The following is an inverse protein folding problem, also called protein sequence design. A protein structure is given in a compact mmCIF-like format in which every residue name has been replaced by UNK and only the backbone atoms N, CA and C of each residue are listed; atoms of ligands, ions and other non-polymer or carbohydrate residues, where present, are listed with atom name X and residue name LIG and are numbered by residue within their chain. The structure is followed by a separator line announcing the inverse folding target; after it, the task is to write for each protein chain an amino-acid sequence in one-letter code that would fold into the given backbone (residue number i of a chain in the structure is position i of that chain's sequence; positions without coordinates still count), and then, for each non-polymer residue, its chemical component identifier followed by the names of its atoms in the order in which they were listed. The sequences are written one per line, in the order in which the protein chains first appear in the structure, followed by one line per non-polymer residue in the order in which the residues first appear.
data_IF_594896696129
#
_entry.id   IF_594896696129
#
_cell.length_a   1.000
_cell.length_b   1.000
_cell.length_c   1.000
_cell.angle_alpha   90.00
_cell.angle_beta   90.00
_cell.angle_gamma   90.00
#
_symmetry.space_group_name_H-M   'P 1'
#
loop_
_entity.id
_entity.type
_entity.pdbx_description
1 polymer ?
#
# COMPACT_ATOMS: atom_id res chain seq x y z
N UNK A 1 -27.95 -5.46 -41.87
CA UNK A 1 -27.51 -4.69 -40.80
C UNK A 1 -28.24 -4.59 -39.34
N UNK A 2 -28.22 -5.11 -38.88
CA UNK A 2 -29.08 -5.16 -37.56
C UNK A 2 -28.76 -4.19 -36.48
N UNK A 3 -29.34 -2.56 -36.77
CA UNK A 3 -28.99 -1.63 -36.21
C UNK A 3 -29.25 -2.25 -34.20
N UNK A 4 -28.06 -1.96 -33.94
CA UNK A 4 -27.64 -2.45 -32.08
C UNK A 4 -28.57 -0.66 -31.91
N UNK A 5 -29.62 -1.20 -31.30
CA UNK A 5 -30.31 -0.10 -30.39
C UNK A 5 -29.45 0.26 -29.35
N UNK A 6 -29.46 1.51 -29.34
CA UNK A 6 -28.04 2.63 -28.15
C UNK A 6 -28.78 1.74 -27.06
N UNK A 7 -27.89 0.64 -26.34
CA UNK A 7 -28.17 -0.13 -25.02
C UNK A 7 -28.87 1.27 -23.65
N UNK A 8 -29.84 1.42 -22.89
CA UNK A 8 -29.97 2.84 -22.31
C UNK A 8 -29.14 2.26 -20.93
N UNK A 9 -28.62 3.56 -20.46
CA UNK A 9 -27.99 3.88 -19.61
C UNK A 9 -28.76 3.13 -18.32
N UNK A 10 -27.59 1.89 -18.00
CA UNK A 10 -28.24 1.11 -16.68
C UNK A 10 -28.15 1.95 -15.87
N UNK A 11 -29.26 1.57 -14.96
CA UNK A 11 -28.73 2.33 -13.43
C UNK A 11 -27.77 2.34 -12.56
N UNK A 12 -27.05 2.97 -11.85
CA UNK A 12 -26.22 2.90 -10.72
C UNK A 12 -26.83 2.01 -10.25
N UNK A 13 -25.63 1.47 -9.41
CA UNK A 13 -25.83 0.27 -8.07
C UNK A 13 -26.78 1.20 -6.98
N UNK A 14 -27.76 0.61 -6.38
CA UNK A 14 -28.22 1.53 -5.04
C UNK A 14 -27.05 1.64 -4.06
N UNK A 15 -27.49 2.74 -2.85
CA UNK A 15 -26.78 3.41 -2.12
C UNK A 15 -26.74 2.50 -0.96
N UNK A 16 -27.80 1.79 -0.80
CA UNK A 16 -27.86 0.52 0.14
C UNK A 16 -27.10 -0.47 -0.29
N UNK A 17 -26.97 -1.09 -1.67
CA UNK A 17 -26.00 -1.84 -1.37
C UNK A 17 -24.63 -1.47 -1.00
N UNK A 18 -23.84 -0.74 -1.16
CA UNK A 18 -22.92 0.02 -1.16
C UNK A 18 -22.44 -0.38 0.58
N UNK A 19 -23.67 0.63 1.21
CA UNK A 19 -23.63 0.59 2.90
C UNK A 19 -23.88 -0.64 3.46
N UNK A 20 -24.55 -1.86 2.82
CA UNK A 20 -24.45 -3.46 2.91
C UNK A 20 -22.94 -3.76 3.34
N UNK A 21 -22.43 -3.55 1.76
CA UNK A 21 -21.26 -3.70 1.90
C UNK A 21 -19.64 -3.58 2.80
N UNK A 22 -20.22 -1.96 3.36
CA UNK A 22 -19.45 -1.29 4.74
C UNK A 22 -20.07 -2.17 5.61
N UNK A 23 -21.13 -2.22 5.68
CA UNK A 23 -21.36 -3.11 7.15
C UNK A 23 -21.30 -3.84 6.85
N UNK A 24 -21.07 -5.01 6.94
CA UNK A 24 -20.69 -6.78 5.99
C UNK A 24 -19.19 -6.48 6.45
N UNK A 25 -18.23 -6.07 5.50
CA UNK A 25 -16.70 -5.54 5.85
C UNK A 25 -16.12 -5.01 6.95
N UNK A 26 -17.07 -4.14 7.89
CA UNK A 26 -16.36 -3.74 9.27
C UNK A 26 -17.05 -4.62 10.37
N UNK A 27 -18.52 -5.63 10.06
CA UNK A 27 -18.78 -6.51 10.91
C UNK A 27 -17.33 -7.52 10.82
N UNK A 28 -17.24 -8.09 9.99
CA UNK A 28 -16.41 -9.51 9.29
C UNK A 28 -14.64 -8.82 9.81
N UNK A 29 -14.70 -7.96 9.76
CA UNK A 29 -13.33 -6.97 10.31
C UNK A 29 -13.08 -7.16 11.80
N UNK A 30 -14.08 -6.48 12.65
CA UNK A 30 -14.11 -6.87 14.18
C UNK A 30 -13.80 -8.21 14.76
N UNK A 31 -14.68 -8.63 13.73
CA UNK A 31 -15.17 -10.18 14.15
C UNK A 31 -13.25 -10.85 14.04
N UNK A 32 -12.27 -10.91 13.09
CA UNK A 32 -11.50 -11.03 12.42
C UNK A 32 -10.04 -10.67 13.04
N UNK A 33 -10.39 -9.26 13.65
CA UNK A 33 -9.18 -8.57 14.46
C UNK A 33 -8.65 -9.19 15.36
N UNK A 34 -9.34 -9.42 16.85
CA UNK A 34 -8.46 -10.20 17.61
C UNK A 34 -7.90 -11.67 17.63
N UNK A 35 -8.30 -12.44 16.72
CA UNK A 35 -8.16 -13.73 16.18
C UNK A 35 -6.81 -14.17 15.39
N UNK A 36 -6.95 -13.40 14.12
CA UNK A 36 -5.68 -13.16 13.46
C UNK A 36 -4.66 -12.08 13.59
N UNK A 37 -3.69 -11.71 13.49
CA UNK A 37 -2.36 -10.95 13.63
C UNK A 37 -1.00 -11.20 13.18
N UNK A 38 -0.06 -10.89 12.71
CA UNK A 38 1.39 -10.73 12.65
C UNK A 38 1.86 -10.22 14.01
N UNK A 39 2.33 -11.22 15.24
CA UNK A 39 2.44 -10.73 16.61
C UNK A 39 3.89 -9.90 16.45
N UNK A 40 4.99 -9.99 16.01
CA UNK A 40 5.85 -9.39 15.42
C UNK A 40 5.71 -7.90 15.53
N UNK A 41 4.98 -7.35 14.29
CA UNK A 41 4.17 -6.32 14.17
C UNK A 41 3.31 -5.80 14.79
N UNK A 42 2.24 -6.26 15.72
CA UNK A 42 1.00 -6.14 16.34
C UNK A 42 1.54 -5.77 17.64
N UNK A 43 2.02 -6.54 18.16
CA UNK A 43 2.34 -7.23 19.51
C UNK A 43 3.82 -6.42 20.06
N UNK A 44 4.79 -6.89 19.77
CA UNK A 44 6.10 -6.76 19.59
C UNK A 44 6.68 -5.00 19.13
N UNK A 45 6.49 -4.68 18.27
CA UNK A 45 6.58 -2.83 17.55
C UNK A 45 4.88 -2.55 18.23
N UNK A 46 4.13 -2.28 17.33
CA UNK A 46 2.77 -1.44 17.52
C UNK A 46 2.60 -1.01 18.70
N UNK A 47 1.78 -2.10 19.66
CA UNK A 47 1.47 -1.86 20.78
C UNK A 47 2.48 -1.23 21.87
N UNK A 48 3.82 -2.22 21.76
CA UNK A 48 4.73 -1.82 22.68
C UNK A 48 4.91 -0.09 22.45
N UNK A 49 5.11 0.53 21.00
CA UNK A 49 5.19 1.97 20.54
C UNK A 49 3.88 2.24 21.45
N UNK A 50 2.68 1.85 21.06
CA UNK A 50 1.86 3.07 21.84
C UNK A 50 1.99 3.13 23.22
N UNK A 51 2.48 1.94 24.19
CA UNK A 51 2.82 1.86 25.25
C UNK A 51 3.74 2.88 25.89
N UNK A 52 4.22 3.45 25.04
CA UNK A 52 5.41 4.29 25.44
C UNK A 52 5.14 5.59 25.24
N UNK A 53 3.57 6.03 24.46
CA UNK A 53 2.92 7.18 24.94
C UNK A 53 2.56 7.67 26.52
N UNK A 54 2.46 6.58 26.12
CA UNK A 54 1.23 6.14 28.13
C UNK A 54 0.18 7.54 27.79
N UNK A 55 -0.80 7.25 26.13
CA UNK A 55 -2.01 7.87 25.78
C UNK A 55 -1.69 9.75 25.73
N UNK A 56 -0.80 10.16 25.98
CA UNK A 56 -0.69 11.44 25.94
C UNK A 56 0.64 11.75 25.34
N UNK A 57 1.39 11.48 25.09
CA UNK A 57 2.96 11.73 24.65
C UNK A 57 3.23 11.66 23.37
N UNK A 58 3.08 11.20 22.64
CA UNK A 58 3.31 10.71 20.98
C UNK A 58 4.95 10.65 20.66
N UNK A 59 5.73 12.07 20.85
CA UNK A 59 7.11 12.06 20.78
C UNK A 59 7.43 11.41 21.73
N UNK A 60 7.35 10.64 22.33
CA UNK A 60 7.71 9.51 23.24
C UNK A 60 8.04 8.08 22.62
N UNK A 61 7.15 7.68 22.06
CA UNK A 61 7.49 6.74 21.24
C UNK A 61 9.19 6.60 20.41
N UNK A 62 9.04 8.00 19.69
CA UNK A 62 10.39 8.38 19.09
C UNK A 62 11.82 8.03 19.91
N UNK A 63 11.25 8.90 21.55
CA UNK A 63 12.10 9.08 22.60
C UNK A 63 12.92 7.67 23.58
N UNK A 64 11.88 6.76 23.20
CA UNK A 64 11.85 5.60 23.84
C UNK A 64 12.98 4.55 23.14
N UNK A 65 13.94 3.80 23.34
CA UNK A 65 14.75 3.14 22.79
C UNK A 65 13.93 1.31 23.65
N UNK A 66 13.84 0.58 22.24
CA UNK A 66 12.95 -0.62 22.94
C UNK A 66 13.92 -1.88 22.36
N UNK A 67 14.12 -3.03 22.97
CA UNK A 67 14.52 -4.22 23.05
C UNK A 67 14.18 -4.32 21.47
N UNK A 68 13.32 -4.47 20.59
CA UNK A 68 13.20 -4.41 19.63
C UNK A 68 13.24 -3.80 18.61
N UNK A 69 12.11 -3.54 17.89
CA UNK A 69 12.80 -2.11 16.52
C UNK A 69 12.33 -0.71 16.89
N UNK A 70 13.34 0.14 17.15
CA UNK A 70 13.09 1.76 17.70
C UNK A 70 11.52 1.93 15.97
N UNK A 71 11.02 2.94 16.71
CA UNK A 71 9.96 3.38 16.17
C UNK A 71 10.46 4.20 14.43
N UNK A 72 9.83 3.44 13.31
CA UNK A 72 10.95 3.92 12.04
C UNK A 72 9.72 4.29 11.15
N UNK A 73 8.44 4.94 11.80
CA UNK A 73 7.16 5.03 10.76
C UNK A 73 7.08 6.61 11.14
N UNK A 74 7.04 7.65 9.64
CA UNK A 74 6.45 9.00 10.01
C UNK A 74 5.96 9.47 10.97
N UNK A 75 5.31 10.96 11.32
CA UNK A 75 4.92 11.30 12.59
C UNK A 75 3.23 10.96 12.67
N UNK A 76 2.23 10.52 11.72
CA UNK A 76 0.93 10.64 12.01
C UNK A 76 0.79 8.98 12.39
N UNK A 77 1.55 8.09 12.19
CA UNK A 77 1.66 7.07 13.17
C UNK A 77 1.72 7.07 14.79
N UNK A 78 2.79 7.76 15.13
CA UNK A 78 2.73 7.57 16.33
C UNK A 78 1.72 8.59 16.89
N UNK A 79 1.19 9.41 16.58
CA UNK A 79 -0.43 10.58 16.98
C UNK A 79 -1.72 9.16 17.09
N UNK A 80 -1.39 8.22 16.01
CA UNK A 80 -2.62 6.80 16.13
C UNK A 80 -2.23 5.94 17.20
N UNK A 81 -1.22 5.54 17.37
CA UNK A 81 -0.70 4.26 18.48
C UNK A 81 -0.99 5.32 20.00
N UNK A 82 -0.45 6.83 19.80
CA UNK A 82 -0.99 7.37 20.99
C UNK A 82 -2.68 7.21 21.38
N UNK A 83 -3.16 7.55 20.08
CA UNK A 83 -4.78 7.47 20.82
C UNK A 83 -5.51 6.30 20.89
N UNK A 84 -4.53 5.16 20.09
CA UNK A 84 -5.08 3.18 20.69
C UNK A 84 -4.63 3.26 21.98
N UNK A 85 -3.39 3.88 22.40
CA UNK A 85 -2.83 3.57 24.08
C UNK A 85 -4.17 4.18 24.62
N UNK A 86 -4.35 5.47 24.29
CA UNK A 86 -5.15 6.54 25.71
C UNK A 86 -6.52 5.61 25.38
N UNK A 87 -7.65 5.33 24.46
CA UNK A 87 -8.33 4.50 24.01
C UNK A 87 -8.47 3.18 25.08
N UNK A 88 -7.25 2.20 24.87
CA UNK A 88 -6.76 1.38 25.82
C UNK A 88 -7.05 1.25 27.33
N UNK A 89 -6.16 2.52 27.67
CA UNK A 89 -6.03 2.84 29.00
C UNK A 89 -7.63 3.10 29.39
N UNK A 90 -8.38 4.10 28.65
CA UNK A 90 -9.71 4.40 28.92
C UNK A 90 -10.87 3.47 29.91
N UNK A 91 -10.43 2.50 28.83
CA UNK A 91 -11.16 0.88 29.08
C UNK A 91 -10.57 -0.09 29.94
N UNK A 92 -9.70 0.56 30.73
CA UNK A 92 -8.85 -0.68 31.67
C UNK A 92 -8.32 -2.04 30.83
N UNK A 93 -8.31 -2.02 29.01
CA UNK A 93 -7.87 -3.28 28.43
C UNK A 93 -6.44 -3.74 28.94
N UNK A 94 -6.13 -4.83 28.95
CA UNK A 94 -4.36 -5.39 29.11
C UNK A 94 -3.83 -5.11 27.67
N UNK A 95 -2.14 -5.01 27.94
CA UNK A 95 -1.74 -4.28 26.50
C UNK A 95 -1.92 -5.26 25.82
N UNK A 96 -1.98 -6.49 25.59
CA UNK A 96 -1.95 -7.17 24.57
C UNK A 96 -3.27 -8.32 24.37
N UNK A 97 -4.33 -7.56 24.70
CA UNK A 97 -5.86 -8.33 24.90
C UNK A 97 -5.88 -8.13 23.76
N UNK A 98 -7.30 -8.76 23.49
CA UNK A 98 -8.07 -8.87 21.93
C UNK A 98 -8.57 -7.43 22.13
N UNK A 99 -8.78 -6.71 22.62
CA UNK A 99 -9.37 -5.22 22.64
C UNK A 99 -8.59 -4.15 22.78
N UNK A 100 -7.09 -4.40 22.81
CA UNK A 100 -5.92 -3.78 22.13
C UNK A 100 -5.71 -3.41 21.05
N UNK A 101 -5.51 -5.29 20.53
CA UNK A 101 -5.22 -5.60 19.23
C UNK A 101 -6.26 -5.22 18.28
N UNK A 102 -7.81 -5.17 18.95
CA UNK A 102 -8.59 -4.40 17.75
C UNK A 102 -8.43 -2.34 17.69
N UNK A 103 -8.28 -2.49 18.69
CA UNK A 103 -8.13 -0.46 19.14
C UNK A 103 -6.65 -0.21 17.86
N UNK A 104 -6.04 -0.76 17.69
CA UNK A 104 -4.98 -0.92 16.78
C UNK A 104 -5.11 -0.89 15.35
N UNK A 105 -6.27 -1.88 15.28
CA UNK A 105 -6.71 -2.11 13.66
C UNK A 105 -7.84 -1.46 13.48
N UNK A 106 -8.46 -0.49 14.09
CA UNK A 106 -9.61 0.32 13.66
C UNK A 106 -9.25 1.03 12.82
N UNK A 107 -8.05 2.48 12.94
CA UNK A 107 -7.75 3.29 12.20
C UNK A 107 -7.35 2.63 10.69
N UNK A 108 -6.84 1.26 10.55
CA UNK A 108 -6.77 1.02 8.91
C UNK A 108 -7.67 0.29 8.32
N UNK A 109 -8.57 -0.01 9.38
CA UNK A 109 -10.23 -0.66 8.94
C UNK A 109 -11.45 0.81 8.62
N UNK A 110 -10.95 1.55 9.48
CA UNK A 110 -11.96 3.15 9.47
C UNK A 110 -11.25 3.72 7.83
N UNK A 111 -9.73 3.34 7.49
CA UNK A 111 -9.30 4.31 5.93
C UNK A 111 -9.84 3.05 5.29
N UNK A 112 -9.51 1.81 5.32
CA UNK A 112 -10.04 1.15 4.07
C UNK A 112 -11.97 1.32 3.96
N UNK A 113 -12.80 1.87 5.04
CA UNK A 113 -13.92 1.67 4.51
C UNK A 113 -14.39 3.06 4.35
N UNK A 114 -13.42 4.11 4.67
CA UNK A 114 -13.57 5.31 3.65
C UNK A 114 -13.03 5.71 2.77
N UNK A 115 -12.46 4.52 1.65
CA UNK A 115 -12.25 5.15 0.53
C UNK A 115 -13.40 4.81 -0.13
N UNK A 116 -14.58 4.42 0.29
CA UNK A 116 -16.14 3.84 -0.14
C UNK A 116 -16.72 5.30 -0.42
N UNK A 117 -17.25 6.25 0.46
CA UNK A 117 -17.57 7.14 -0.34
C UNK A 117 -16.51 8.17 -0.50
N UNK A 118 -15.23 7.97 -0.45
CA UNK A 118 -14.69 8.73 -1.45
C UNK A 118 -14.70 8.30 -2.92
N UNK A 119 -14.29 7.05 -3.19
CA UNK A 119 -14.87 6.63 -4.43
C UNK A 119 -15.64 7.04 -4.90
N UNK A 120 -17.24 6.58 -4.27
CA UNK A 120 -18.33 7.03 -4.62
C UNK A 120 -18.62 8.36 -5.32
N UNK A 121 -18.08 9.70 -3.99
CA UNK A 121 -18.47 11.17 -4.58
C UNK A 121 -17.33 11.61 -5.44
N UNK A 122 -16.11 11.11 -5.20
CA UNK A 122 -14.92 11.99 -5.66
C UNK A 122 -14.89 11.35 -7.59
N UNK A 123 -15.20 10.15 -7.55
CA UNK A 123 -15.18 9.54 -8.83
C UNK A 123 -16.65 10.00 -9.68
N UNK A 124 -17.58 10.57 -9.54
CA UNK A 124 -18.92 10.49 -9.60
C UNK A 124 -18.83 11.49 -11.37
N UNK A 125 -17.84 12.90 -10.46
CA UNK A 125 -17.80 13.68 -11.91
C UNK A 125 -17.17 13.17 -12.90
N UNK A 126 -15.72 12.71 -12.59
CA UNK A 126 -15.04 12.87 -13.80
C UNK A 126 -15.61 11.26 -15.15
N UNK A 127 -16.00 10.13 -13.95
CA UNK A 127 -16.44 8.93 -14.66
C UNK A 127 -17.99 8.42 -14.52
N UNK A 128 -18.75 9.04 -14.19
CA UNK A 128 -20.10 9.07 -13.91
C UNK A 128 -20.27 8.10 -12.37
N UNK A 129 -21.68 8.18 -12.25
CA UNK A 129 -22.00 7.48 -10.87
C UNK A 129 -22.06 6.28 -10.60
N UNK A 130 -22.28 5.42 -12.36
CA UNK A 130 -22.21 4.03 -12.42
C UNK A 130 -20.87 3.47 -11.97
N UNK A 131 -19.68 4.20 -12.70
CA UNK A 131 -17.93 3.87 -12.65
C UNK A 131 -17.88 3.73 -11.25
N UNK A 132 -18.10 5.16 -10.48
CA UNK A 132 -17.62 5.94 -9.05
C UNK A 132 -18.41 4.81 -8.49
N UNK A 133 -19.84 4.20 -8.21
CA UNK A 133 -20.02 2.97 -7.23
C UNK A 133 -19.80 1.58 -7.36
N UNK A 134 -19.15 1.21 -8.49
CA UNK A 134 -18.75 0.10 -8.80
C UNK A 134 -17.05 -0.17 -7.97
N UNK A 135 -16.00 1.12 -8.64
CA UNK A 135 -14.97 1.46 -7.99
C UNK A 135 -15.11 1.28 -6.57
N UNK A 136 -16.11 2.12 -5.71
CA UNK A 136 -16.31 1.79 -4.34
C UNK A 136 -16.80 0.37 -4.12
N UNK A 137 -17.72 -0.36 -4.40
CA UNK A 137 -17.79 -1.81 -4.23
C UNK A 137 -17.07 -2.01 -4.36
N UNK A 138 -15.64 -2.58 -5.40
CA UNK A 138 -14.76 -3.59 -5.51
C UNK A 138 -13.51 -3.06 -4.40
N UNK A 139 -13.55 -1.76 -3.81
CA UNK A 139 -12.74 -1.32 -2.57
C UNK A 139 -13.44 -1.94 -1.72
N UNK A 140 -15.10 -1.49 -1.11
CA UNK A 140 -15.58 -2.34 -0.09
C UNK A 140 -15.46 -3.58 0.04
N UNK A 141 -15.43 -4.21 -0.89
CA UNK A 141 -14.89 -5.75 -0.74
C UNK A 141 -13.67 -6.73 -1.84
N UNK A 142 -12.77 -5.54 -0.92
CA UNK A 142 -11.20 -5.57 -1.29
C UNK A 142 -10.58 -6.39 -0.28
N UNK A 143 -10.52 -8.08 -0.74
CA UNK A 143 -10.11 -8.65 -0.28
C UNK A 143 -8.18 -8.77 0.38
N UNK A 144 -7.51 -7.69 -0.43
CA UNK A 144 -5.99 -7.20 -0.23
C UNK A 144 -6.25 -6.14 1.09
N UNK A 145 -7.16 -5.05 1.17
CA UNK A 145 -7.40 -4.60 2.30
C UNK A 145 -7.83 -4.84 3.41
N UNK A 146 -8.49 -6.25 3.66
CA UNK A 146 -9.04 -6.82 4.78
C UNK A 146 -7.89 -7.69 4.84
N UNK A 147 -6.80 -8.19 4.80
CA UNK A 147 -6.14 -8.99 4.68
C UNK A 147 -4.79 -7.68 5.54
N UNK A 148 -4.66 -6.75 4.90
CA UNK A 148 -3.61 -5.82 5.06
C UNK A 148 -4.29 -4.85 6.80
N UNK A 149 -5.87 -4.40 6.58
CA UNK A 149 -6.13 -3.65 7.51
C UNK A 149 -6.71 -4.37 9.12
N UNK A 150 -7.34 -5.45 9.03
CA UNK A 150 -8.48 -6.63 9.80
C UNK A 150 -7.52 -7.55 10.19
N UNK A 151 -6.90 -8.85 9.12
CA UNK A 151 -6.09 -9.50 9.59
C UNK A 151 -4.79 -9.73 10.41
N UNK A 152 -3.94 -8.76 9.09
CA UNK A 152 -2.58 -8.09 9.47
C UNK A 152 -2.37 -7.49 10.89
N UNK A 153 -3.26 -6.03 10.37
CA UNK A 153 -2.66 -4.90 10.88
C UNK A 153 -1.91 -3.29 10.93
N UNK A 154 -1.49 -3.48 9.42
CA UNK A 154 -0.71 -2.21 8.79
C UNK A 154 -1.39 -1.20 8.69
N UNK A 155 -0.46 -0.23 8.49
CA UNK A 155 -1.04 1.39 7.83
C UNK A 155 -0.86 1.50 6.44
N UNK A 156 -0.67 0.54 5.94
CA UNK A 156 -0.79 0.62 3.90
C UNK A 156 -2.07 0.72 3.73
N UNK A 157 -3.53 0.66 4.55
CA UNK A 157 -4.97 1.03 4.02
C UNK A 157 -4.89 2.69 4.29
N UNK A 158 -4.38 2.90 5.18
CA UNK A 158 -4.28 4.71 5.56
C UNK A 158 -3.46 5.03 4.58
N UNK A 159 -2.00 4.38 4.15
CA UNK A 159 -1.28 5.13 3.09
C UNK A 159 -1.98 5.41 1.89
N UNK A 160 -3.05 4.22 1.90
CA UNK A 160 -3.81 3.93 0.22
C UNK A 160 -4.94 5.07 0.07
N UNK A 161 -5.62 5.40 1.18
CA UNK A 161 -6.62 6.59 1.74
C UNK A 161 -6.04 7.75 1.30
N UNK A 162 -5.00 7.99 1.42
CA UNK A 162 -4.55 9.51 1.52
C UNK A 162 -3.85 9.66 0.12
N UNK A 163 -3.38 8.44 -0.46
CA UNK A 163 -2.77 8.47 -2.11
C UNK A 163 -4.03 8.64 -2.94
N UNK A 164 -4.86 8.36 -2.78
CA UNK A 164 -6.45 8.22 -3.54
C UNK A 164 -7.21 9.72 -3.24
N UNK A 165 -7.43 9.85 -2.29
CA UNK A 165 -7.63 11.41 -1.79
C UNK A 165 -6.83 12.20 -2.66
N UNK A 166 -5.68 12.21 -2.33
CA UNK A 166 -4.41 13.34 -3.40
C UNK A 166 -4.77 13.07 -4.79
N UNK A 167 -5.36 11.89 -5.82
CA UNK A 167 -5.74 11.36 -6.55
C UNK A 167 -7.40 11.79 -7.34
N UNK A 168 -8.34 11.64 -6.29
CA UNK A 168 -9.51 12.46 -6.43
C UNK A 168 -9.43 13.74 -6.55
N UNK A 169 -8.81 14.43 -5.18
CA UNK A 169 -8.52 15.93 -4.96
C UNK A 169 -8.39 16.74 -6.42
N UNK A 170 -6.75 16.06 -7.09
CA UNK A 170 -6.31 16.65 -8.26
C UNK A 170 -7.50 16.27 -9.55
N UNK A 171 -8.22 15.30 -9.35
CA UNK A 171 -9.31 15.32 -10.78
C UNK A 171 -10.36 16.29 -10.88
N UNK A 172 -10.46 16.84 -9.22
CA UNK A 172 -11.21 17.87 -8.77
C UNK A 172 -11.04 18.82 -9.35
N UNK A 173 -10.08 18.89 -9.73
CA UNK A 173 -8.93 20.38 -10.03
C UNK A 173 -8.54 21.65 -8.53
N UNK A 174 -8.43 19.98 -7.53
CA UNK A 174 -8.24 20.99 -6.02
C UNK A 174 -6.68 20.29 -5.73
N UNK A 175 -5.65 21.48 -6.29
CA UNK A 175 -4.25 21.08 -6.21
C UNK A 175 -3.74 21.25 -4.43
N UNK A 176 -4.77 21.99 -3.69
CA UNK A 176 -4.09 22.03 -2.28
C UNK A 176 -4.49 21.02 -1.80
N UNK A 177 -6.10 20.47 -1.94
CA UNK A 177 -6.68 19.63 -1.19
C UNK A 177 -5.45 18.66 -1.72
N UNK A 178 -5.37 17.90 -2.97
CA UNK A 178 -4.15 17.25 -3.13
C UNK A 178 -2.88 17.10 -2.98
N UNK A 179 -2.22 17.70 -2.85
CA UNK A 179 -1.30 17.94 -2.06
C UNK A 179 -1.29 17.96 -0.51
N UNK A 180 -2.14 18.27 0.25
CA UNK A 180 -2.63 18.03 1.58
C UNK A 180 -2.48 16.87 1.92
N UNK A 181 -3.50 16.03 1.22
CA UNK A 181 -3.72 14.51 0.82
C UNK A 181 -2.20 13.57 0.48
N UNK A 182 -1.64 14.00 -0.07
CA UNK A 182 -0.28 13.42 -0.59
C UNK A 182 1.06 13.96 1.03
N UNK A 183 0.90 14.78 1.07
CA UNK A 183 1.49 15.12 2.84
C UNK A 183 1.32 14.11 4.05
N UNK A 184 0.21 14.19 4.20
CA UNK A 184 -0.18 13.45 5.33
C UNK A 184 -0.17 12.31 4.81
N UNK A 185 0.08 11.51 3.27
CA UNK A 185 0.46 10.12 3.33
C UNK A 185 1.83 9.74 3.39
N UNK A 186 2.92 10.89 2.88
CA UNK A 186 4.37 11.02 3.44
C UNK A 186 4.27 11.04 5.09
N UNK A 187 3.38 11.89 5.41
CA UNK A 187 4.25 11.73 6.85
C UNK A 187 3.02 10.47 7.78
N UNK A 188 2.23 9.99 7.05
CA UNK A 188 2.04 7.92 7.40
C UNK A 188 3.17 7.19 6.96
N UNK A 189 3.82 7.16 5.86
CA UNK A 189 4.49 6.27 5.26
C UNK A 189 5.52 6.96 4.16
N UNK A 190 6.66 6.32 3.96
CA UNK A 190 7.58 6.99 2.77
C UNK A 190 7.15 6.68 1.98
N UNK A 191 6.40 5.48 1.52
CA UNK A 191 5.85 4.90 0.44
C UNK A 191 4.53 5.53 -0.41
N UNK A 192 4.26 6.90 -0.13
CA UNK A 192 3.36 7.34 -0.59
C UNK A 192 4.32 8.58 -1.36
N UNK A 193 5.72 8.55 -1.90
CA UNK A 193 6.78 9.25 -2.31
C UNK A 193 6.40 8.79 -4.10
N UNK A 194 5.97 7.56 -4.27
CA UNK A 194 5.85 6.82 -5.34
C UNK A 194 4.88 7.41 -5.96
N UNK A 195 3.59 8.20 -5.74
CA UNK A 195 2.72 8.65 -6.47
C UNK A 195 2.94 10.20 -6.78
N UNK A 196 4.46 10.52 -5.95
CA UNK A 196 4.93 12.13 -6.72
C UNK A 196 5.38 12.35 -8.28
N UNK A 197 5.63 12.05 -8.70
CA UNK A 197 6.00 11.95 -10.28
C UNK A 197 4.73 12.09 -10.56
N UNK A 198 4.08 10.68 -10.75
CA UNK A 198 3.23 11.05 -11.45
C UNK A 198 2.20 11.84 -11.67
N UNK A 199 1.67 12.26 -9.78
CA UNK A 199 0.61 13.67 -9.85
C UNK A 199 1.26 15.56 -10.46
N UNK A 200 2.87 14.80 -10.15
CA UNK A 200 3.26 16.15 -10.41
C UNK A 200 3.23 16.18 -12.07
N UNK A 201 3.59 15.21 -12.84
CA UNK A 201 3.01 15.35 -14.51
C UNK A 201 2.04 15.33 -14.88
N UNK A 202 0.82 14.62 -14.43
CA UNK A 202 -0.28 14.91 -14.65
C UNK A 202 -0.54 16.36 -14.06
N UNK A 203 -0.80 16.99 -13.22
CA UNK A 203 -0.80 18.49 -12.71
C UNK A 203 -0.66 19.66 -13.47
N UNK A 204 0.99 19.52 -13.91
CA UNK A 204 1.57 20.20 -14.66
C UNK A 204 0.76 20.32 -16.38
N UNK A 205 0.71 18.80 -16.80
CA UNK A 205 0.10 18.84 -18.20
C UNK A 205 -0.96 18.97 -18.19
N UNK A 206 -1.97 19.12 -17.00
CA UNK A 206 -3.69 19.21 -17.26
C UNK A 206 -3.73 20.82 -16.94
N UNK A 207 -2.87 21.55 -16.04
CA UNK A 207 -3.32 22.58 -15.15
C UNK A 207 -2.40 23.45 -15.10
N UNK A 208 -0.92 23.28 -15.41
CA UNK A 208 0.51 24.40 -15.38
C UNK A 208 1.08 24.50 -14.28
N UNK A 209 1.90 25.02 -14.32
CA UNK A 209 2.78 24.99 -13.20
C UNK A 209 2.42 26.05 -11.76
N UNK A 210 1.31 26.54 -11.69
CA UNK A 210 1.03 27.32 -10.76
C UNK A 210 0.13 26.69 -9.58
N UNK A 211 -0.82 25.63 -9.97
CA UNK A 211 -1.26 24.34 -9.56
C UNK A 211 -0.78 23.54 -8.80
N UNK A 212 0.48 23.44 -9.36
CA UNK A 212 1.39 21.72 -9.12
C UNK A 212 2.41 22.63 -7.93
N UNK A 213 2.99 24.10 -8.07
CA UNK A 213 3.33 24.34 -6.88
C UNK A 213 2.59 24.87 -5.73
N UNK A 214 1.17 25.12 -5.55
CA UNK A 214 0.66 25.24 -4.67
C UNK A 214 -0.06 24.17 -4.28
N UNK A 215 0.03 23.04 -4.71
CA UNK A 215 -0.05 21.41 -4.19
C UNK A 215 1.76 21.04 -3.41
N UNK A 216 2.86 21.44 -4.53
CA UNK A 216 4.25 21.11 -3.66
C UNK A 216 3.94 21.55 -2.05
N UNK A 217 3.53 22.88 -2.30
CA UNK A 217 3.51 23.65 -1.07
C UNK A 217 3.05 23.51 0.17
N UNK A 218 1.61 23.01 -0.20
CA UNK A 218 0.71 22.43 0.84
C UNK A 218 1.03 20.93 1.45
N UNK A 219 1.61 19.91 0.49
CA UNK A 219 2.49 19.18 0.91
C UNK A 219 3.25 19.20 1.91
N UNK A 220 4.32 19.78 1.38
CA UNK A 220 5.44 19.95 2.70
C UNK A 220 4.50 20.81 3.80
N UNK A 221 3.72 22.21 3.60
CA UNK A 221 2.90 22.49 4.79
C UNK A 221 2.33 20.92 6.01
N UNK A 222 1.62 20.23 5.25
CA UNK A 222 1.64 19.07 6.05
C UNK A 222 2.03 17.96 6.62
N UNK A 223 3.46 17.86 5.84
CA UNK A 223 4.32 17.47 6.69
C UNK A 223 5.14 17.60 7.45
N UNK A 224 5.55 19.16 7.29
CA UNK A 224 5.67 20.21 8.62
C UNK A 224 4.64 19.92 9.07
N UNK A 225 3.55 20.35 9.59
CA UNK A 225 2.38 20.48 10.66
C UNK A 225 2.64 19.56 11.76
N UNK A 226 2.42 18.51 11.11
CA UNK A 226 2.84 16.69 11.88
C UNK A 226 4.03 16.91 12.09
N UNK A 227 4.74 17.01 11.99
CA UNK A 227 5.98 16.99 12.65
C UNK A 227 6.66 17.95 13.88
N UNK A 228 6.42 19.25 13.03
CA UNK A 228 6.66 20.49 14.86
C UNK A 228 6.59 19.64 15.87
N UNK A 229 5.18 19.04 16.43
CA UNK A 229 5.11 18.87 18.16
C UNK A 229 6.01 17.77 18.30
N UNK A 230 6.91 16.72 17.51
CA UNK A 230 7.98 16.55 17.60
C UNK A 230 9.30 17.22 17.64
N UNK A 231 9.27 17.83 17.13
CA UNK A 231 10.30 18.44 16.96
C UNK A 231 10.64 19.35 17.96
N UNK A 232 9.55 20.44 18.54
CA UNK A 232 9.55 20.97 20.00
C UNK A 232 9.82 20.18 21.29
N UNK A 233 9.67 19.21 21.09
CA UNK A 233 10.04 17.69 22.33
C UNK A 233 11.52 17.21 22.15
N UNK A 234 12.31 17.92 21.20
CA UNK A 234 13.64 17.01 20.72
C UNK A 234 13.83 15.53 20.00
N UNK A 235 12.60 15.39 19.36
CA UNK A 235 12.57 14.28 18.54
C UNK A 235 12.84 14.46 17.15
N UNK A 236 13.54 15.96 16.16
CA UNK A 236 14.33 15.74 15.51
C UNK A 236 14.57 15.09 14.37
N UNK A 237 15.51 14.14 14.71
CA UNK A 237 16.71 13.06 14.35
C UNK A 237 15.74 11.79 14.54
N UNK A 238 14.92 11.58 15.19
CA UNK A 238 13.79 10.39 14.70
C UNK A 238 13.17 10.64 13.85
N UNK A 239 12.57 11.41 13.98
CA UNK A 239 11.40 12.20 12.93
C UNK A 239 12.14 12.40 11.35
N UNK A 240 13.68 12.37 11.06
CA UNK A 240 14.06 12.16 10.27
C UNK A 240 14.51 10.71 9.90
N UNK A 241 15.36 9.94 11.01
CA UNK A 241 15.08 9.01 10.90
C UNK A 241 14.33 7.99 10.13
N UNK A 242 13.05 8.27 10.67
CA UNK A 242 11.89 7.68 9.69
C UNK A 242 11.86 7.87 8.39
N UNK A 243 12.17 8.91 7.45
CA UNK A 243 12.23 8.96 6.14
C UNK A 243 13.51 8.45 5.53
N UNK A 244 14.87 9.11 6.05
CA UNK A 244 16.45 8.56 5.29
C UNK A 244 16.43 6.92 5.92
N UNK A 245 16.24 6.43 6.93
CA UNK A 245 16.68 5.47 7.58
C UNK A 245 15.44 4.16 6.57
N UNK A 246 14.51 4.81 5.85
CA UNK A 246 13.61 3.53 5.27
C UNK A 246 14.14 3.17 3.96
N UNK A 247 15.37 3.52 3.66
CA UNK A 247 16.21 2.90 2.91
C UNK A 247 17.69 2.37 2.94
N UNK A 248 17.64 0.99 2.90
CA UNK A 248 18.52 0.29 3.55
C UNK A 248 18.88 -0.20 4.91
N UNK A 249 17.63 -0.02 5.45
CA UNK A 249 16.78 -0.99 6.50
C UNK A 249 17.12 -2.24 6.64
N UNK A 250 16.45 -2.78 5.58
CA UNK A 250 16.26 -4.37 5.36
C UNK A 250 17.28 -4.64 4.23
N UNK A 251 18.58 -4.65 4.44
CA UNK A 251 19.25 -4.69 2.64
C UNK A 251 19.57 -6.55 2.27
N UNK A 252 18.32 -6.66 2.19
CA UNK A 252 18.02 -8.14 1.52
C UNK A 252 17.39 -7.79 0.23
N UNK A 253 17.47 -8.75 -1.13
CA UNK A 253 16.57 -8.09 -2.34
C UNK A 253 15.27 -8.66 -2.42
N UNK A 254 14.85 -9.22 -1.21
CA UNK A 254 13.24 -9.28 -1.17
C UNK A 254 13.20 -9.36 0.48
N UNK A 255 11.74 -8.66 0.81
CA UNK A 255 11.51 -8.63 2.31
C UNK A 255 9.76 -9.40 1.93
N UNK A 256 10.20 -10.70 1.65
CA UNK A 256 8.77 -11.49 1.14
C UNK A 256 7.86 -10.69 0.25
N UNK A 257 8.55 -10.02 -0.93
CA UNK A 257 7.82 -9.51 -1.57
C UNK A 257 7.85 -10.59 -2.65
N UNK A 258 6.74 -10.75 -3.36
CA UNK A 258 6.98 -12.19 -4.23
C UNK A 258 7.01 -11.33 -5.68
N UNK A 259 8.30 -10.55 -6.02
CA UNK A 259 8.32 -9.67 -7.17
C UNK A 259 9.82 -10.72 -7.85
N UNK A 260 10.39 -9.49 -8.55
CA UNK A 260 11.36 -10.05 -9.19
C UNK A 260 12.22 -10.98 -8.92
N UNK A 261 13.04 -9.93 -7.55
CA UNK A 261 14.07 -10.46 -6.95
C UNK A 261 13.64 -11.66 -5.85
N UNK A 262 12.46 -11.89 -5.96
CA UNK A 262 12.47 -13.16 -5.36
C UNK A 262 12.90 -14.49 -6.41
N UNK A 263 11.94 -14.09 -7.36
CA UNK A 263 12.65 -15.11 -8.34
C UNK A 263 13.86 -15.50 -8.62
N UNK A 264 14.89 -14.51 -8.51
CA UNK A 264 16.31 -14.49 -8.75
C UNK A 264 16.96 -15.36 -7.33
N UNK A 265 16.51 -15.39 -6.41
CA UNK A 265 16.40 -15.96 -4.92
C UNK A 265 15.94 -17.32 -5.40
N UNK A 266 14.77 -17.90 -5.61
CA UNK A 266 14.45 -18.94 -5.86
C UNK A 266 15.33 -20.09 -6.78
N UNK A 267 15.70 -18.87 -7.85
CA UNK A 267 16.40 -19.38 -8.88
C UNK A 267 18.09 -19.91 -8.58
N UNK A 268 19.03 -18.86 -7.79
CA UNK A 268 19.89 -19.36 -6.85
C UNK A 268 20.11 -20.37 -5.95
N UNK A 269 19.27 -20.28 -4.80
CA UNK A 269 19.21 -21.51 -4.11
C UNK A 269 18.67 -23.09 -4.76
N UNK A 270 18.12 -22.94 -6.04
CA UNK A 270 17.67 -23.90 -7.16
C UNK A 270 18.85 -24.61 -7.55
N UNK A 271 20.04 -23.32 -7.95
CA UNK A 271 20.87 -23.90 -8.81
C UNK A 271 22.11 -23.79 -8.19
N UNK A 272 22.55 -23.07 -7.07
CA UNK A 272 23.83 -22.83 -6.57
C UNK A 272 23.77 -23.60 -5.08
N UNK A 273 22.47 -24.30 -4.56
CA UNK A 273 22.42 -24.52 -3.41
C UNK A 273 22.66 -23.99 -1.85
N UNK A 274 22.75 -22.38 -2.26
CA UNK A 274 22.87 -21.32 -1.23
C UNK A 274 21.90 -20.90 -0.21
N UNK A 275 22.44 -21.73 0.89
CA UNK A 275 21.30 -21.41 2.36
C UNK A 275 21.14 -19.78 2.32
N UNK A 276 19.78 -19.74 3.02
CA UNK A 276 19.73 -18.12 3.01
C UNK A 276 20.58 -17.26 4.15
N UNK A 277 20.73 -15.97 3.64
CA UNK A 277 21.30 -15.55 5.12
C UNK A 277 22.21 -14.09 3.99
N UNK A 278 23.60 -14.47 4.04
CA UNK A 278 24.39 -13.33 4.09
C UNK A 278 23.90 -13.34 2.05
N UNK A 279 23.86 -14.52 1.11
CA UNK A 279 23.65 -14.91 0.06
C UNK A 279 22.37 -13.66 -0.73
N UNK A 280 21.45 -13.57 0.25
CA UNK A 280 20.58 -12.53 -0.28
C UNK A 280 20.89 -11.37 -0.04
N UNK A 281 21.97 -10.75 0.48
CA UNK A 281 22.22 -9.28 0.41
C UNK A 281 22.12 -8.71 -0.93
N UNK A 282 21.21 -6.93 -0.80
CA UNK A 282 21.21 -6.70 -1.79
C UNK A 282 22.72 -5.45 -2.39
N UNK A 283 23.41 -5.80 -1.01
CA UNK A 283 24.60 -4.82 -1.59
C UNK A 283 25.46 -6.21 -2.05
N UNK A 284 25.33 -7.31 -2.36
CA UNK A 284 25.97 -7.88 -3.08
C UNK A 284 26.52 -7.52 -4.77
N UNK A 285 27.18 -7.95 -5.61
CA UNK A 285 27.44 -7.62 -7.02
C UNK A 285 26.58 -8.59 -7.79
N UNK A 286 25.73 -8.00 -8.93
CA UNK A 286 25.30 -8.26 -9.66
C UNK A 286 25.29 -8.81 -11.22
N UNK A 287 25.94 -7.38 -11.55
CA UNK A 287 25.99 -7.18 -12.90
C UNK A 287 27.50 -6.36 -12.87
N UNK A 288 28.84 -7.29 -12.70
CA UNK A 288 30.35 -6.76 -13.02
C UNK A 288 30.33 -6.06 -11.70
N UNK A 289 30.15 -4.72 -11.43
CA UNK A 289 30.65 -3.65 -10.26
C UNK A 289 29.12 -3.52 -9.48
N UNK A 290 27.94 -3.33 -10.21
CA UNK A 290 27.19 -3.25 -9.69
C UNK A 290 25.87 -4.08 -8.55
N UNK A 291 25.77 -3.45 -7.84
CA UNK A 291 24.92 -4.36 -7.02
C UNK A 291 23.87 -4.71 -7.52
N UNK A 292 22.83 -5.48 -6.74
CA UNK A 292 21.30 -5.96 -6.85
C UNK A 292 20.41 -4.69 -6.66
N UNK A 293 21.32 -3.93 -5.56
CA UNK A 293 20.14 -2.08 -5.16
C UNK A 293 20.39 -2.02 -6.11
N UNK A 294 21.75 -1.67 -6.81
CA UNK A 294 21.89 -0.39 -8.13
C UNK A 294 20.97 -0.58 -9.44
N UNK A 295 20.61 -2.33 -9.52
CA UNK A 295 20.47 -2.82 -10.73
C UNK A 295 18.41 -2.29 -10.42
N UNK A 296 18.33 -2.42 -8.79
CA UNK A 296 16.98 -2.19 -9.06
C UNK A 296 16.52 -0.85 -9.01
N UNK A 297 17.70 0.49 -9.23
CA UNK A 297 17.28 1.34 -8.50
C UNK A 297 17.54 2.07 -10.21
N UNK A 298 18.25 1.23 -11.45
CA UNK A 298 18.42 1.48 -12.35
C UNK A 298 16.87 0.94 -13.52
N UNK A 299 16.25 0.03 -12.85
CA UNK A 299 15.60 -0.20 -13.88
C UNK A 299 14.00 0.09 -13.40
N UNK A 300 13.95 0.78 -11.54
CA UNK A 300 12.88 1.76 -11.53
C UNK A 300 13.04 3.02 -12.07
N UNK A 301 14.01 3.55 -12.35
CA UNK A 301 14.32 5.03 -13.21
C UNK A 301 13.72 4.75 -14.07
N UNK A 302 13.95 3.79 -15.07
CA UNK A 302 13.70 3.14 -16.43
C UNK A 302 12.33 3.28 -16.71
N UNK A 303 11.62 2.34 -15.72
CA UNK A 303 10.11 2.10 -15.71
C UNK A 303 9.45 3.52 -15.43
N UNK A 304 9.93 4.28 -14.24
CA UNK A 304 9.25 5.88 -13.82
C UNK A 304 9.27 6.51 -15.17
N UNK A 305 10.54 6.88 -15.99
CA UNK A 305 10.46 7.24 -17.18
C UNK A 305 9.65 6.99 -18.35
N UNK A 306 9.54 5.83 -18.66
CA UNK A 306 7.95 5.05 -19.27
C UNK A 306 6.74 5.51 -18.98
N UNK A 307 6.80 5.49 -17.38
CA UNK A 307 4.87 5.51 -17.02
C UNK A 307 5.22 6.71 -17.52
N UNK A 308 5.59 7.73 -17.08
CA UNK A 308 5.88 9.20 -16.85
C UNK A 308 5.78 10.27 -18.39
N UNK A 309 6.25 9.44 -19.18
CA UNK A 309 6.59 9.69 -20.67
C UNK A 309 5.10 9.34 -21.42
N UNK A 310 4.68 8.21 -21.36
CA UNK A 310 3.28 7.56 -21.66
C UNK A 310 1.90 8.64 -21.38
N UNK A 311 2.30 9.08 -19.72
CA UNK A 311 1.13 10.27 -18.86
C UNK A 311 1.39 11.34 -19.52
N UNK A 312 2.42 12.09 -20.13
CA UNK A 312 2.62 12.87 -20.75
C UNK A 312 2.19 13.57 -22.20
N UNK A 313 2.52 11.85 -22.84
CA UNK A 313 1.32 11.69 -24.01
C UNK A 313 0.04 11.90 -23.94
N UNK A 314 -0.70 11.24 -22.81
CA UNK A 314 -2.47 10.97 -22.91
C UNK A 314 -2.44 11.13 -21.42
N UNK A 315 -2.44 12.28 -21.11
CA UNK A 315 -2.71 13.14 -19.54
C UNK A 315 -4.20 13.08 -19.65
N UNK A 316 -4.93 11.84 -20.08
CA UNK A 316 -6.07 11.55 -19.23
C UNK A 316 -7.01 11.34 -17.65
N UNK A 317 -8.03 11.71 -17.40
CA UNK A 317 -8.49 11.60 -15.96
C UNK A 317 -8.00 9.95 -15.93
N UNK A 318 -8.62 9.34 -16.62
CA UNK A 318 -8.44 7.65 -16.12
C UNK A 318 -6.77 7.18 -16.42
N UNK A 319 -6.50 7.84 -17.42
CA UNK A 319 -4.92 7.62 -17.30
C UNK A 319 -3.88 7.95 -16.11
N UNK A 320 -4.26 9.13 -15.47
CA UNK A 320 -3.92 9.72 -13.80
C UNK A 320 -4.07 8.33 -13.06
N UNK A 321 -5.24 7.94 -12.81
CA UNK A 321 -5.09 6.64 -12.15
C UNK A 321 -4.70 5.48 -11.91
N UNK A 322 -4.70 5.05 -13.91
CA UNK A 322 -3.95 3.79 -14.37
C UNK A 322 -2.50 3.90 -14.59
N UNK A 323 -1.54 4.94 -14.56
CA UNK A 323 -0.05 5.23 -14.66
C UNK A 323 0.12 5.47 -12.61
N UNK A 324 -0.51 5.85 -11.93
CA UNK A 324 0.02 5.99 -10.46
C UNK A 324 -0.22 4.43 -9.77
N UNK A 325 -1.34 3.18 -10.54
CA UNK A 325 -1.49 1.84 -9.91
C UNK A 325 -0.26 0.97 -10.72
N UNK A 326 0.25 1.89 -11.69
CA UNK A 326 1.33 1.17 -12.53
C UNK A 326 2.88 1.71 -12.10
N UNK A 327 2.68 2.62 -11.31
CA UNK A 327 4.19 2.95 -10.99
C UNK A 327 4.39 2.75 -9.51
N UNK A 328 3.08 2.29 -8.66
CA UNK A 328 2.83 1.48 -7.16
C UNK A 328 3.21 -0.25 -7.70
N UNK A 329 2.85 -0.89 -8.58
CA UNK A 329 3.15 -1.61 -8.89
C UNK A 329 4.56 -1.84 -9.38
N UNK A 330 5.54 -1.27 -10.38
CA UNK A 330 6.87 -1.38 -10.63
C UNK A 330 7.64 -0.74 -9.77
N UNK A 331 7.63 -0.25 -8.60
CA UNK A 331 7.75 0.16 -7.45
C UNK A 331 7.62 -1.00 -6.56
N UNK A 332 6.74 -2.06 -6.34
CA UNK A 332 6.92 -3.39 -5.55
C UNK A 332 7.84 -4.57 -6.41
N UNK A 333 7.62 -4.21 -7.90
CA UNK A 333 8.89 -5.97 -8.54
C UNK A 333 9.78 -5.24 -8.79
N UNK A 334 10.27 -4.17 -8.86
CA UNK A 334 11.73 -3.78 -9.46
C UNK A 334 12.78 -3.38 -8.34
N UNK A 335 12.90 -2.62 -7.32
CA UNK A 335 13.53 -2.34 -6.91
C UNK A 335 13.88 -3.33 -5.79
N UNK A 336 14.90 -3.59 -4.71
CA UNK A 336 15.06 -4.58 -3.65
C UNK A 336 14.31 -3.99 -2.68
N UNK A 337 14.43 -4.84 -1.38
CA UNK A 337 13.96 -4.73 0.07
C UNK A 337 12.57 -3.93 -0.19
N UNK A 338 11.51 -4.58 -0.98
CA UNK A 338 10.33 -4.71 -1.44
C UNK A 338 9.65 -5.52 0.08
N UNK A 339 9.03 -5.16 1.09
CA UNK A 339 7.75 -5.74 1.30
C UNK A 339 6.59 -6.50 0.96
N UNK A 340 6.10 -7.75 1.07
CA UNK A 340 4.86 -8.10 0.23
C UNK A 340 3.50 -7.41 0.37
N UNK A 341 3.32 -6.42 0.97
CA UNK A 341 2.21 -5.55 1.02
C UNK A 341 2.31 -4.25 0.64
N UNK A 342 3.59 -3.85 -0.32
CA UNK A 342 3.72 -3.17 -0.91
C UNK A 342 2.82 -2.69 -1.91
N UNK A 343 2.39 -3.98 -2.44
CA UNK A 343 1.34 -3.86 -3.74
C UNK A 343 0.08 -3.70 -3.52
N UNK A 344 -0.64 -3.22 -2.43
CA UNK A 344 -1.69 -2.72 -2.21
C UNK A 344 -1.82 -1.63 -2.65
N UNK A 345 -1.37 -0.68 -2.67
CA UNK A 345 -2.01 0.65 -3.30
C UNK A 345 -2.06 0.47 -4.65
N UNK A 346 -1.17 -0.35 -5.52
CA UNK A 346 -1.44 -0.58 -6.88
C UNK A 346 -2.84 -1.42 -7.10
N UNK A 347 -3.00 -2.51 -6.16
CA UNK A 347 -4.76 -3.32 -6.19
C UNK A 347 -5.38 -1.98 -6.04
N UNK A 348 -5.97 -1.23 -4.92
CA UNK A 348 -6.96 -0.30 -4.72
C UNK A 348 -6.81 0.53 -6.08
N UNK A 349 -6.20 1.27 -6.18
CA UNK A 349 -6.02 2.28 -7.56
C UNK A 349 -6.59 1.37 -8.90
N UNK A 350 -5.98 -0.06 -9.04
CA UNK A 350 -6.54 -0.99 -10.14
C UNK A 350 -8.26 -0.91 -10.11
N UNK A 351 -8.41 -1.04 -8.30
CA UNK A 351 -10.27 -0.98 -8.10
C UNK A 351 -11.04 0.14 -8.76
N UNK A 352 -10.08 1.26 -8.94
CA UNK A 352 -10.42 2.76 -9.49
C UNK A 352 -10.51 2.52 -10.75
N UNK A 353 -10.20 1.97 -11.51
CA UNK A 353 -9.39 1.73 -12.88
C UNK A 353 -10.81 1.04 -13.59
N UNK A 354 -10.97 -0.10 -12.59
CA UNK A 354 -11.99 -1.12 -13.17
C UNK A 354 -13.08 -1.19 -14.01
N UNK A 355 -13.81 -0.38 -13.57
CA UNK A 355 -15.00 0.35 -14.19
C UNK A 355 -14.84 0.79 -15.73
N UNK A 356 -13.57 1.23 -16.16
CA UNK A 356 -12.70 1.87 -17.28
C UNK A 356 -12.70 1.08 -18.17
N UNK A 357 -12.20 0.41 -17.78
CA UNK A 357 -12.01 -0.81 -19.08
C UNK A 357 -11.82 -2.08 -18.63
N UNK A 358 -11.94 -3.10 -19.65
CA UNK A 358 -12.37 -4.37 -19.78
C UNK A 358 -10.43 -4.78 -19.30
N UNK A 359 -9.32 -4.57 -19.85
CA UNK A 359 -8.07 -4.94 -19.35
C UNK A 359 -7.91 -4.23 -17.85
N UNK A 360 -8.28 -3.13 -17.50
CA UNK A 360 -8.13 -2.72 -16.17
C UNK A 360 -9.00 -3.42 -15.08
N UNK A 361 -9.81 -4.38 -15.77
CA UNK A 361 -10.98 -4.75 -14.65
C UNK A 361 -10.04 -6.11 -14.89
N UNK A 362 -9.27 -6.62 -15.91
CA UNK A 362 -8.60 -8.40 -15.51
C UNK A 362 -7.38 -7.61 -14.84
N UNK A 363 -6.24 -7.09 -14.96
CA UNK A 363 -5.75 -6.41 -13.96
C UNK A 363 -5.84 -6.10 -12.51
N UNK A 364 -7.19 -5.20 -12.28
CA UNK A 364 -7.14 -5.39 -11.20
C UNK A 364 -8.33 -6.89 -10.25
N UNK A 365 -8.41 -7.54 -11.32
CA UNK A 365 -8.80 -9.02 -10.49
C UNK A 365 -7.86 -9.81 -9.92
N UNK A 366 -6.95 -9.73 -11.13
CA UNK A 366 -5.26 -10.31 -11.02
C UNK A 366 -4.45 -10.03 -9.88
N UNK A 367 -4.34 -8.81 -9.82
CA UNK A 367 -3.64 -7.97 -8.71
C UNK A 367 -4.24 -8.11 -7.41
N UNK A 368 -5.73 -8.01 -7.21
CA UNK A 368 -6.39 -8.36 -6.01
C UNK A 368 -6.75 -9.36 -5.32
N UNK A 369 -5.95 -10.94 -6.39
CA UNK A 369 -5.84 -12.03 -6.01
C UNK A 369 -4.60 -12.67 -5.48
N UNK A 370 -3.95 -11.73 -6.08
CA UNK A 370 -2.06 -12.10 -6.43
C UNK A 370 -1.81 -11.20 -5.05
N UNK A 371 -2.16 -10.10 -4.85
CA UNK A 371 -1.96 -8.68 -3.56
C UNK A 371 -2.35 -9.72 -2.55
N UNK A 372 -3.52 -10.20 -2.57
CA UNK A 372 -4.12 -11.27 -1.24
C UNK A 372 -3.32 -12.53 -1.09
N UNK A 373 -3.11 -13.04 -1.76
CA UNK A 373 -2.19 -14.18 -1.57
C UNK A 373 -0.06 -13.76 -1.10
N UNK A 374 0.04 -12.92 -1.95
CA UNK A 374 1.06 -12.21 -1.35
C UNK A 374 0.93 -12.13 0.24
N UNK A 375 0.32 -11.25 1.01
CA UNK A 375 -0.10 -10.72 2.31
C UNK A 375 -0.37 -12.18 2.81
N UNK A 376 -1.13 -12.71 2.53
CA UNK A 376 -2.13 -14.09 2.89
C UNK A 376 -1.21 -15.26 3.45
N UNK A 377 -0.26 -15.55 2.68
CA UNK A 377 0.54 -16.47 2.62
C UNK A 377 1.91 -16.26 3.71
N UNK A 378 2.29 -15.22 3.84
CA UNK A 378 3.61 -14.35 4.40
C UNK A 378 2.79 -14.06 5.86
N UNK A 379 2.16 -13.86 6.36
CA UNK A 379 0.89 -13.73 7.13
C UNK A 379 0.61 -15.32 8.01
N UNK A 380 0.12 -16.22 7.32
CA UNK A 380 0.33 -17.50 7.89
C UNK A 380 1.28 -17.96 7.98
N UNK A 381 2.79 -17.77 6.92
CA UNK A 381 4.00 -17.99 7.70
C UNK A 381 4.50 -17.92 8.93
N UNK A 382 3.81 -16.21 9.29
CA UNK A 382 4.68 -15.58 10.63
C UNK A 382 3.48 -16.15 11.50
N UNK A 383 2.42 -16.32 11.18
CA UNK A 383 1.56 -17.18 12.28
C UNK A 383 2.17 -18.32 13.19
N UNK A 384 2.67 -19.64 11.99
CA UNK A 384 2.97 -20.21 11.71
C UNK A 384 4.42 -20.42 12.62
N UNK A 385 5.31 -19.73 12.16
CA UNK A 385 6.74 -19.08 12.98
C UNK A 385 6.72 -18.60 14.71
N UNK A 386 5.67 -18.07 14.58
CA UNK A 386 5.09 -17.94 16.30
C UNK A 386 5.24 -19.19 16.51
N UNK A 387 4.13 -20.01 16.20
CA UNK A 387 3.22 -20.56 17.02
C UNK A 387 4.44 -21.87 17.57
N UNK A 388 5.07 -21.96 16.68
CA UNK A 388 6.03 -23.19 16.68
C UNK A 388 7.09 -22.68 17.53
N UNK A 389 7.60 -21.25 17.58
CA UNK A 389 8.30 -20.71 18.56
C UNK A 389 7.76 -20.73 20.33
N UNK A 390 6.40 -20.67 20.25
CA UNK A 390 5.94 -20.32 21.61
C UNK A 390 5.86 -21.96 21.95
N UNK A 391 5.38 -22.89 21.43
CA UNK A 391 5.27 -24.46 21.48
C UNK A 391 5.89 -25.46 21.15
N UNK A 392 7.44 -25.19 20.92
CA UNK A 392 8.21 -26.14 19.77
C UNK A 392 7.78 -27.93 20.33
N UNK A 393 7.38 -28.06 21.79
CA UNK A 393 6.92 -29.54 21.88
C UNK A 393 5.38 -29.85 21.10
N UNK A 394 4.63 -29.04 21.08
CA UNK A 394 3.47 -29.55 21.17
C UNK A 394 3.32 -29.29 19.62
N UNK A 395 3.42 -27.85 18.46
CA UNK A 395 3.48 -27.50 17.03
C UNK A 395 5.11 -28.37 16.76
N UNK A 396 5.04 -29.15 16.08
CA UNK A 396 6.01 -29.59 15.21
C UNK A 396 6.03 -28.89 13.95
N UNK A 397 7.30 -28.15 13.67
CA UNK A 397 7.66 -27.49 12.38
C UNK A 397 7.32 -28.41 10.93
N UNK A 398 6.14 -28.19 10.29
CA UNK A 398 5.55 -28.73 8.75
C UNK A 398 6.16 -28.29 7.54
N UNK A 399 7.37 -29.35 7.89
CA UNK A 399 8.22 -29.13 6.37
C UNK A 399 7.23 -28.92 4.90
N UNK A 400 6.58 -29.59 4.55
CA UNK A 400 5.40 -29.83 3.59
C UNK A 400 4.61 -28.58 3.91
N UNK A 401 4.21 -27.85 4.50
CA UNK A 401 2.98 -26.78 4.67
C UNK A 401 4.51 -25.46 4.22
N UNK A 402 5.59 -25.39 4.80
CA UNK A 402 6.60 -24.51 4.50
C UNK A 402 6.93 -24.72 2.98
N UNK A 403 6.87 -25.92 2.75
CA UNK A 403 7.29 -25.87 0.91
C UNK A 403 6.17 -25.57 0.28
N UNK A 404 4.78 -25.94 0.86
CA UNK A 404 3.56 -25.46 -0.31
C UNK A 404 3.80 -23.94 -0.23
N UNK A 405 4.00 -23.18 1.11
CA UNK A 405 3.83 -21.80 1.03
C UNK A 405 4.86 -21.25 -0.11
N UNK A 406 6.00 -21.35 -0.13
CA UNK A 406 7.30 -21.40 -0.96
C UNK A 406 6.84 -21.52 -2.51
N UNK A 407 6.36 -22.46 -2.95
CA UNK A 407 5.88 -22.95 -4.32
C UNK A 407 4.45 -22.17 -4.35
N UNK A 408 4.24 -21.85 -3.53
CA UNK A 408 2.85 -20.83 -4.23
C UNK A 408 3.57 -19.72 -3.77
N UNK A 409 4.24 -18.98 -3.31
CA UNK A 409 5.01 -17.54 -3.25
C UNK A 409 5.96 -17.90 -4.56
N UNK A 410 6.50 -18.60 -5.56
CA UNK A 410 7.02 -18.59 -6.79
C UNK A 410 6.57 -18.51 -7.83
N UNK A 411 5.31 -18.79 -8.03
CA UNK A 411 4.24 -19.22 -8.93
C UNK A 411 3.46 -17.54 -8.81
N UNK A 412 3.17 -16.82 -7.35
CA UNK A 412 2.61 -15.78 -7.72
C UNK A 412 4.08 -14.74 -8.20
N UNK A 413 5.00 -14.95 -7.51
CA UNK A 413 6.12 -14.47 -7.88
C UNK A 413 6.23 -14.31 -10.15
N UNK A 414 6.13 -14.90 -10.50
CA UNK A 414 6.68 -15.37 -12.12
C UNK A 414 4.77 -15.08 -12.68
N UNK A 415 3.90 -14.82 -12.06
CA UNK A 415 3.19 -14.21 -12.63
C UNK A 415 2.73 -13.19 -12.38
N UNK A 416 3.39 -12.43 -11.32
CA UNK A 416 3.95 -10.79 -11.18
C UNK A 416 4.79 -10.60 -12.76
N UNK A 417 5.72 -11.14 -12.44
CA UNK A 417 6.62 -10.99 -13.74
C UNK A 417 5.91 -10.82 -15.02
N UNK A 418 5.29 -12.15 -15.27
CA UNK A 418 4.10 -11.78 -16.53
C UNK A 418 3.26 -10.74 -17.19
N UNK A 419 2.24 -10.36 -15.58
CA UNK A 419 2.08 -8.91 -15.28
C UNK A 419 2.68 -7.59 -15.60
N UNK A 420 4.02 -7.60 -15.22
CA UNK A 420 4.78 -6.25 -15.41
C UNK A 420 5.12 -6.34 -17.09
N UNK A 421 5.64 -7.11 -17.66
CA UNK A 421 5.85 -7.51 -19.24
C UNK A 421 4.74 -7.08 -19.61
N UNK A 422 3.74 -8.07 -19.68
CA UNK A 422 2.34 -7.57 -20.22
C UNK A 422 1.73 -6.29 -20.03
N UNK A 423 1.92 -5.59 -18.78
CA UNK A 423 1.34 -4.24 -18.89
C UNK A 423 2.33 -3.54 -19.36
N UNK A 424 3.28 -3.46 -19.44
CA UNK A 424 4.22 -2.30 -20.11
C UNK A 424 4.13 -2.55 -21.41
N UNK A 425 3.64 -4.10 -22.01
CA UNK A 425 3.31 -3.68 -23.65
C UNK A 425 2.21 -3.70 -24.17
N UNK A 426 1.06 -3.07 -23.14
CA UNK A 426 0.03 -2.51 -23.37
C UNK A 426 -0.38 -1.50 -22.85
N UNK A 427 0.31 -0.46 -22.26
CA UNK A 427 0.69 0.59 -21.17
C UNK A 427 0.11 1.59 -22.19
N UNK A 428 0.79 1.96 -23.00
CA UNK A 428 0.45 3.14 -23.90
C UNK A 428 -0.47 3.01 -24.55
N UNK A 429 -1.04 1.96 -25.05
CA UNK A 429 -2.60 1.97 -25.81
C UNK A 429 -3.44 2.24 -25.06
N UNK A 430 -3.31 1.67 -23.83
CA UNK A 430 -4.38 1.58 -22.83
C UNK A 430 -4.25 3.11 -22.34
N UNK A 431 -3.72 3.85 -22.18
CA UNK A 431 -3.33 5.35 -22.01
C UNK A 431 -4.23 6.34 -23.00
N UNK A 432 -4.07 5.79 -24.27
CA UNK A 432 -4.41 6.41 -25.63
C UNK A 432 -6.50 6.08 -25.36
N UNK A 433 -6.43 5.14 -24.88
CA UNK A 433 -7.41 4.71 -25.33
C UNK A 433 -8.45 5.16 -23.93
N UNK A 434 -8.25 5.51 -22.84
CA UNK A 434 -8.44 5.94 -22.07
C UNK A 434 -8.56 7.63 -21.92
N UNK A 435 -7.66 7.79 -22.61
CA UNK A 435 -7.99 9.64 -23.13
C UNK A 435 -8.64 9.69 -24.18
N UNK A 436 -9.15 9.15 -24.87
CA UNK A 436 -10.40 9.35 -25.69
C UNK A 436 -11.73 9.17 -25.20
N UNK A 437 -11.95 8.82 -23.92
CA UNK A 437 -13.16 8.38 -23.12
C UNK A 437 -13.38 10.10 -22.34
N UNK A 438 -12.54 10.82 -22.11
CA UNK A 438 -12.62 12.07 -21.74
C UNK A 438 -12.88 13.13 -22.30
N UNK A 439 -12.44 13.16 -23.54
CA UNK A 439 -13.23 14.54 -24.73
C UNK A 439 -14.63 14.02 -25.04
#
# INVERSE_FOLDING_TARGET
MASLSPRAPSEPLPLATLWLAVAGAFVVSLLAAPLVFHHYDVVDCFLNWARASRGRQPWAIYLTHFDTDDCDYPPVVPYLLTLIERLRLAVNAGPTSGAAIVFLKLPNIAAWLAHVPLCAIGLRRPFGARAARIAALLVALSPPLFVNAAAWGQFDALLSLFVVAAIVAALDGRPVRAGAALGLGLATKLLAVVAVPVLAVWTWRRRGARPLMAGAAAAVLAMVLTAVPYVVRGAERPVLASYHGAVGYYPLRTVEAYNLWYVLDRVDIRLRGQPSGEARLDTRPFLGPLTHRDVGLVLIAGWTVFILAGLWRWPGDGGLILAAAFQFFAVFMLPTQMHQRYILPAAVLLALAAPLSARSRGLFVLLAMTATLNQGLDLARAVLDHAVQVDPMRIADPPAIRMAIRNAATVIALVHVGVLAWWTAVYRRELAALASLSE
#
